data_IF_716344386525
#
_entry.id   IF_716344386525
#
_cell.length_a   1.000
_cell.length_b   1.000
_cell.length_c   1.000
_cell.angle_alpha   90.00
_cell.angle_beta   90.00
_cell.angle_gamma   90.00
#
_symmetry.space_group_name_H-M   'P 1'
#
loop_
_entity.id
_entity.type
_entity.pdbx_description
1 polymer ?
#
# COMPACT_ATOMS: atom_id res chain seq x y z
N UNK A 1 -12.07 -8.05 7.47
CA UNK A 1 -11.37 -7.70 6.07
C UNK A 1 -11.18 -6.49 6.19
N UNK A 2 -12.49 -5.41 6.24
CA UNK A 2 -12.85 -3.98 5.57
C UNK A 2 -11.72 -3.15 6.72
N UNK A 3 -11.52 -3.57 7.90
CA UNK A 3 -10.01 -2.85 8.53
C UNK A 3 -9.07 -3.29 8.53
N UNK A 4 -8.80 -4.47 8.20
CA UNK A 4 -7.31 -4.69 7.19
C UNK A 4 -7.19 -4.08 6.53
N UNK A 5 -7.62 -3.97 4.65
CA UNK A 5 -7.62 -3.10 3.63
C UNK A 5 -7.68 -1.95 3.81
N UNK A 6 -8.11 -1.02 4.87
CA UNK A 6 -8.26 0.30 4.82
C UNK A 6 -6.37 0.61 5.15
N UNK A 7 -6.15 -0.22 6.86
CA UNK A 7 -4.63 -0.21 7.16
C UNK A 7 -3.51 -0.56 6.36
N UNK A 8 -3.57 -1.47 5.18
CA UNK A 8 -2.79 -1.48 3.97
C UNK A 8 -3.02 -0.46 3.09
N UNK A 9 -4.03 -0.03 2.79
CA UNK A 9 -4.32 1.48 1.95
C UNK A 9 -3.62 2.76 2.62
N UNK A 10 -4.08 2.82 4.03
CA UNK A 10 -2.74 3.59 4.70
C UNK A 10 -1.80 3.97 4.90
N UNK A 11 -0.71 3.31 5.17
CA UNK A 11 0.53 2.68 5.35
C UNK A 11 0.53 2.90 3.62
N UNK A 12 0.45 2.32 2.74
CA UNK A 12 0.99 2.69 1.60
C UNK A 12 0.56 3.81 1.50
N UNK A 13 -0.37 4.49 1.46
CA UNK A 13 -0.74 6.01 1.21
C UNK A 13 0.22 6.91 2.00
N UNK A 14 0.51 6.57 2.93
CA UNK A 14 1.76 7.53 4.10
C UNK A 14 3.17 7.36 3.23
N UNK A 15 3.62 5.89 2.92
CA UNK A 15 4.59 6.01 2.53
C UNK A 15 4.84 6.49 0.57
N UNK A 16 3.83 5.99 0.15
CA UNK A 16 4.12 6.84 -0.95
C UNK A 16 4.13 8.41 -1.20
N UNK A 17 3.23 9.33 0.00
CA UNK A 17 3.54 10.54 0.08
C UNK A 17 4.43 10.79 0.40
N UNK A 18 5.43 10.17 1.31
CA UNK A 18 6.88 10.22 1.83
C UNK A 18 7.78 10.23 1.14
N UNK A 19 7.47 9.43 -0.06
CA UNK A 19 8.67 9.14 -1.32
C UNK A 19 8.29 9.93 -2.29
N UNK A 20 7.22 10.58 -2.64
CA UNK A 20 6.52 11.75 -3.38
C UNK A 20 7.51 13.10 -2.78
N UNK A 21 7.53 13.56 -1.65
CA UNK A 21 8.24 14.19 -0.75
C UNK A 21 9.87 14.32 -0.85
N UNK A 22 10.31 13.29 -1.31
CA UNK A 22 11.67 12.79 -0.93
C UNK A 22 12.36 12.83 -2.43
N UNK A 23 11.94 12.52 -3.36
CA UNK A 23 12.15 12.43 -4.26
C UNK A 23 11.53 13.33 -5.84
N UNK A 24 10.52 14.25 -5.79
CA UNK A 24 9.95 14.67 -6.62
C UNK A 24 8.92 13.89 -8.13
N UNK A 25 9.21 12.05 -7.33
CA UNK A 25 8.59 11.53 -8.25
C UNK A 25 7.09 11.50 -8.41
N UNK A 26 6.33 11.30 -9.22
CA UNK A 26 4.87 10.99 -9.56
C UNK A 26 4.46 9.91 -8.25
N UNK A 27 3.15 10.30 -7.93
CA UNK A 27 2.67 9.34 -6.58
C UNK A 27 2.31 7.89 -7.49
N UNK A 28 1.84 8.22 -8.28
CA UNK A 28 1.54 6.97 -8.94
C UNK A 28 2.92 6.18 -9.33
N UNK A 29 3.53 6.44 -9.37
CA UNK A 29 5.30 5.89 -9.49
C UNK A 29 5.82 5.52 -8.24
N UNK A 30 4.82 5.93 -7.44
CA UNK A 30 5.58 5.63 -5.60
C UNK A 30 4.63 4.48 -5.21
N UNK A 31 3.50 4.29 -5.43
CA UNK A 31 2.19 3.68 -4.40
C UNK A 31 2.46 2.67 -5.01
N UNK A 32 2.81 2.09 -5.85
CA UNK A 32 2.91 0.26 -6.40
C UNK A 32 4.00 -0.37 -5.52
N UNK A 33 5.35 0.47 -5.13
CA UNK A 33 6.22 -0.09 -4.17
C UNK A 33 5.79 0.13 -2.70
N UNK A 34 4.71 1.38 -2.32
CA UNK A 34 4.07 1.60 -1.13
C UNK A 34 3.31 0.41 -0.92
N UNK A 35 2.46 0.11 -1.77
CA UNK A 35 1.51 -0.96 -1.25
C UNK A 35 2.36 -2.77 -0.97
N UNK A 36 3.46 -2.57 -2.06
CA UNK A 36 4.01 -3.99 -1.69
C UNK A 36 4.79 -4.27 -0.26
N UNK A 37 5.65 -2.97 0.20
CA UNK A 37 5.68 -2.62 1.57
C UNK A 37 4.86 -2.61 2.16
N UNK A 38 3.24 -1.91 2.50
CA UNK A 38 2.77 -2.02 3.16
C UNK A 38 2.40 -3.73 3.56
N UNK A 39 2.03 -4.73 2.33
CA UNK A 39 1.89 -6.00 2.58
C UNK A 39 2.61 -6.34 3.56
N UNK A 40 3.75 -6.65 3.06
CA UNK A 40 5.20 -6.66 4.18
C UNK A 40 5.02 -6.69 5.14
N UNK A 41 5.04 -5.21 5.70
CA UNK A 41 4.51 -4.65 6.99
C UNK A 41 3.83 -5.39 7.64
N UNK A 42 2.56 -5.54 7.17
CA UNK A 42 1.40 -6.70 8.02
C UNK A 42 1.32 -8.21 7.83
N UNK A 43 2.04 -7.99 6.73
CA UNK A 43 2.33 -10.25 7.27
C UNK A 43 1.23 -10.25 5.52
N UNK A 44 0.95 -9.19 4.78
CA UNK A 44 -0.68 -9.82 4.00
C UNK A 44 0.32 -10.37 2.73
N UNK A 45 0.08 -11.62 2.44
CA UNK A 45 0.60 -11.71 0.85
C UNK A 45 -0.61 -11.23 -0.31
N UNK A 46 0.04 -11.42 -1.48
CA UNK A 46 -0.25 -10.66 -2.38
C UNK A 46 -1.84 -11.48 -2.70
N UNK A 47 -1.92 -12.77 -2.77
CA UNK A 47 -3.57 -13.35 -2.64
C UNK A 47 -4.47 -12.89 -1.75
N UNK A 48 -4.02 -12.86 -0.75
CA UNK A 48 -4.88 -12.08 0.20
C UNK A 48 -5.29 -11.12 0.10
N UNK A 49 -4.69 -10.25 -0.33
CA UNK A 49 -4.52 -8.59 -0.51
C UNK A 49 -5.48 -8.26 -1.92
N UNK A 50 -5.74 -9.31 -2.77
CA UNK A 50 -6.54 -9.37 -3.48
C UNK A 50 -7.61 -9.59 -3.45
N UNK A 51 -8.05 -10.67 -2.39
CA UNK A 51 -9.51 -11.16 -2.14
C UNK A 51 -9.97 -9.95 -1.27
N UNK A 52 -9.38 -9.29 -1.04
CA UNK A 52 -9.90 -7.96 -0.01
C UNK A 52 -10.64 -6.90 -0.51
N UNK A 53 -10.33 -7.19 -2.04
CA UNK A 53 -11.56 -6.03 -3.59
C UNK A 53 -12.21 -6.65 -4.11
N UNK A 54 -12.21 -8.08 -4.00
CA UNK A 54 -13.39 -9.07 -4.82
C UNK A 54 -13.97 -9.78 -4.05
N UNK A 55 -14.80 -9.09 -2.42
CA UNK A 55 -15.45 -9.38 -1.74
C UNK A 55 -15.84 -8.24 -1.06
#
# INVERSE_FOLDING_TARGET
MKELRRKVVNIAAELAQQEVERTGKDYKACIDKALDEACIRLGVNRKQFIEMFLR
#
